data_IF_797156937338
#
_entry.id   IF_797156937338
#
_cell.length_a   1.000
_cell.length_b   1.000
_cell.length_c   1.000
_cell.angle_alpha   90.00
_cell.angle_beta   90.00
_cell.angle_gamma   90.00
#
_symmetry.space_group_name_H-M   'P 1'
#
loop_
_entity.id
_entity.type
_entity.pdbx_description
1 polymer ?
#
# COMPACT_ATOMS: atom_id res chain seq x y z
N UNK A 1 -18.64 -2.80 7.54
CA UNK A 1 -17.50 -2.82 8.28
C UNK A 1 -16.64 -4.05 8.18
N UNK A 2 -15.52 -4.30 7.50
CA UNK A 2 -14.65 -5.17 7.73
C UNK A 2 -14.32 -6.27 6.43
N UNK A 3 -14.15 -5.36 5.25
CA UNK A 3 -13.51 -6.35 4.48
C UNK A 3 -12.07 -5.83 4.13
N UNK A 4 -10.88 -6.18 5.46
CA UNK A 4 -9.51 -5.87 4.94
C UNK A 4 -9.46 -7.92 4.52
N UNK A 5 -10.33 -8.22 3.62
CA UNK A 5 -10.29 -9.31 3.04
C UNK A 5 -9.35 -9.36 2.59
N UNK A 6 -7.96 -9.64 2.87
CA UNK A 6 -6.76 -10.34 2.11
C UNK A 6 -7.60 -11.89 1.07
N UNK A 7 -6.88 -11.92 -0.03
CA UNK A 7 -7.53 -12.88 -0.66
C UNK A 7 -6.90 -14.14 -0.17
N UNK A 8 -5.97 -13.78 0.62
CA UNK A 8 -5.27 -15.46 1.66
C UNK A 8 -5.25 -14.51 2.92
N UNK A 9 -6.41 -15.60 3.97
CA UNK A 9 -6.29 -15.20 4.89
C UNK A 9 -5.15 -15.89 5.99
N UNK A 10 -5.04 -17.36 5.60
CA UNK A 10 -3.22 -18.05 5.80
C UNK A 10 -2.26 -16.60 5.64
N UNK A 11 -1.85 -16.55 5.02
CA UNK A 11 -0.92 -15.83 4.52
C UNK A 11 -0.89 -14.43 5.44
N UNK A 12 -2.00 -13.65 5.17
CA UNK A 12 -2.02 -12.48 6.06
C UNK A 12 -1.98 -12.59 7.35
N UNK A 13 -2.23 -14.17 8.37
CA UNK A 13 -2.25 -14.08 9.48
C UNK A 13 -0.81 -14.70 10.00
N UNK A 14 0.22 -15.32 8.60
CA UNK A 14 1.75 -15.75 9.11
C UNK A 14 2.54 -14.50 8.64
N UNK A 15 2.12 -13.65 8.01
CA UNK A 15 2.44 -12.18 7.66
C UNK A 15 2.70 -11.11 9.31
N UNK A 16 1.19 -11.24 9.80
CA UNK A 16 1.21 -10.61 11.07
C UNK A 16 1.76 -11.00 12.19
N UNK A 17 2.22 -12.44 12.20
CA UNK A 17 2.81 -13.24 13.15
C UNK A 17 3.82 -13.11 13.50
N UNK A 18 5.00 -12.97 11.86
CA UNK A 18 6.18 -12.58 11.71
C UNK A 18 6.49 -11.17 11.70
N UNK A 19 5.53 -10.13 12.32
CA UNK A 19 5.60 -8.88 12.24
C UNK A 19 6.11 -8.01 11.25
N UNK A 20 5.51 -8.56 9.79
CA UNK A 20 5.68 -8.06 8.57
C UNK A 20 4.99 -7.09 7.97
N UNK A 21 3.54 -6.84 9.14
CA UNK A 21 2.40 -5.88 8.91
C UNK A 21 2.10 -5.55 10.36
N UNK A 22 2.27 -3.73 10.51
CA UNK A 22 1.90 -3.41 11.30
C UNK A 22 0.29 -2.82 12.14
N UNK A 23 -0.44 -2.97 11.19
CA UNK A 23 -1.80 -3.12 11.20
C UNK A 23 -3.17 -3.26 10.17
N UNK A 24 -3.56 -3.88 9.90
CA UNK A 24 -4.53 -4.76 8.88
C UNK A 24 -5.01 -3.43 8.02
N UNK A 25 -4.92 -2.73 6.94
CA UNK A 25 -5.83 -2.27 6.10
C UNK A 25 -5.49 -0.24 6.37
N UNK A 26 -4.26 -0.08 6.92
CA UNK A 26 -3.41 1.33 7.21
C UNK A 26 -2.53 1.05 5.84
N UNK A 27 -2.04 0.31 5.33
CA UNK A 27 -0.98 0.31 4.40
C UNK A 27 -0.73 1.04 3.23
N UNK A 28 -2.14 1.39 2.71
CA UNK A 28 -2.69 2.48 1.68
C UNK A 28 -2.29 3.95 2.44
N UNK A 29 -3.17 4.13 2.98
CA UNK A 29 -2.72 5.65 3.68
C UNK A 29 -1.38 5.82 4.25
N UNK A 30 -0.57 5.15 4.82
CA UNK A 30 0.79 4.76 5.40
C UNK A 30 1.56 5.09 4.32
N UNK A 31 1.73 4.31 3.13
CA UNK A 31 2.18 4.88 1.88
C UNK A 31 2.11 6.57 1.52
N UNK A 32 0.55 6.65 1.16
CA UNK A 32 0.07 8.27 1.05
C UNK A 32 0.82 9.51 1.68
N UNK A 33 0.99 9.02 3.37
CA UNK A 33 1.36 9.71 4.21
C UNK A 33 3.36 9.85 4.06
N UNK A 34 3.63 8.76 3.82
CA UNK A 34 5.55 8.72 3.55
C UNK A 34 5.51 9.26 2.60
N UNK A 35 5.15 9.37 1.03
CA UNK A 35 5.16 9.91 -0.20
C UNK A 35 5.11 11.20 0.09
N UNK A 36 4.09 11.78 0.75
CA UNK A 36 3.67 13.35 0.80
C UNK A 36 4.59 13.81 2.04
N UNK A 37 5.20 12.63 3.19
CA UNK A 37 6.03 13.55 3.91
C UNK A 37 7.80 13.69 2.94
N UNK A 38 7.93 12.89 1.89
CA UNK A 38 9.29 12.83 1.41
C UNK A 38 9.12 13.51 0.12
N UNK A 39 8.34 14.10 0.14
CA UNK A 39 7.64 15.79 -1.41
C UNK A 39 7.25 14.85 -2.53
N UNK A 40 7.08 13.62 -2.85
CA UNK A 40 7.04 11.90 -3.55
C UNK A 40 5.58 13.07 -4.05
N UNK A 41 4.64 13.07 -5.62
CA UNK A 41 3.79 12.77 -5.77
C UNK A 41 2.96 11.92 -5.36
N UNK A 42 1.70 11.81 -4.93
CA UNK A 42 0.65 10.43 -4.62
C UNK A 42 1.07 9.25 -5.18
N UNK A 43 0.56 7.86 -5.22
CA UNK A 43 1.08 6.96 -5.87
C UNK A 43 -0.17 7.01 -6.54
N UNK A 44 -0.43 6.58 -7.88
CA UNK A 44 -1.03 6.39 -9.09
C UNK A 44 -1.57 4.90 -9.00
N UNK A 45 -3.13 4.50 -8.99
CA UNK A 45 -3.24 3.37 -8.77
C UNK A 45 -4.37 2.64 -10.04
N UNK A 46 -3.66 1.56 -10.27
CA UNK A 46 -4.73 1.32 -11.54
C UNK A 46 -5.04 -0.27 -11.45
N UNK A 47 -6.62 -0.30 -11.12
CA UNK A 47 -7.49 -0.85 -10.65
C UNK A 47 -8.31 -1.47 -11.71
N UNK A 48 -8.13 -3.21 -12.05
CA UNK A 48 -8.72 -3.99 -13.08
C UNK A 48 -8.98 -5.08 -12.47
N UNK A 49 -10.04 -5.95 -13.14
CA UNK A 49 -10.63 -6.84 -12.70
C UNK A 49 -9.90 -7.99 -12.57
N UNK A 50 -8.86 -7.79 -12.64
CA UNK A 50 -7.81 -9.48 -12.14
C UNK A 50 -6.64 -9.01 -12.28
N UNK A 51 -6.34 -7.63 -11.97
CA UNK A 51 -4.91 -7.41 -11.18
C UNK A 51 -5.23 -5.67 -10.96
N UNK A 52 -4.15 -5.38 -9.66
CA UNK A 52 -3.75 -4.01 -9.26
C UNK A 52 -2.47 -3.79 -9.44
N UNK A 53 -2.44 -2.45 -9.79
CA UNK A 53 -1.18 -1.85 -10.17
C UNK A 53 -0.78 -0.80 -9.67
N UNK A 54 0.20 -0.41 -9.04
CA UNK A 54 0.75 0.70 -7.80
C UNK A 54 1.65 1.34 -8.52
N UNK A 55 1.84 2.52 -8.93
CA UNK A 55 3.27 3.22 -9.74
C UNK A 55 3.62 4.53 -8.66
N UNK A 56 4.54 4.41 -7.96
CA UNK A 56 5.09 5.33 -6.99
C UNK A 56 6.36 6.25 -7.90
N UNK A 57 6.08 7.35 -8.15
CA UNK A 57 7.21 8.45 -8.82
C UNK A 57 8.08 8.90 -7.93
N UNK A 58 8.99 8.82 -7.39
CA UNK A 58 10.30 9.98 -7.33
C UNK A 58 10.16 11.31 -7.89
N UNK A 59 10.64 12.33 -6.95
CA UNK A 59 9.92 13.86 -7.08
C UNK A 59 11.75 14.08 -7.43
N UNK A 60 11.74 13.84 -8.94
CA UNK A 60 13.16 14.62 -9.10
C UNK A 60 13.30 16.12 -9.85
N UNK A 61 13.96 16.35 -8.91
CA UNK A 61 14.19 18.12 -9.21
C UNK A 61 14.03 18.40 -10.71
N UNK A 62 13.28 19.28 -10.76
CA UNK A 62 13.19 19.67 -12.14
C UNK A 62 14.04 20.72 -12.34
N UNK A 63 15.21 20.57 -13.34
CA UNK A 63 16.10 21.76 -13.65
C UNK A 63 15.77 22.72 -14.12
#
# INVERSE_FOLDING_TARGET
PGATAYRNPTLAEAMKTLGFMQRFGIGIQTARNALAANGNPPPEFDIQDTFFCVTIHQQNEQP
#
